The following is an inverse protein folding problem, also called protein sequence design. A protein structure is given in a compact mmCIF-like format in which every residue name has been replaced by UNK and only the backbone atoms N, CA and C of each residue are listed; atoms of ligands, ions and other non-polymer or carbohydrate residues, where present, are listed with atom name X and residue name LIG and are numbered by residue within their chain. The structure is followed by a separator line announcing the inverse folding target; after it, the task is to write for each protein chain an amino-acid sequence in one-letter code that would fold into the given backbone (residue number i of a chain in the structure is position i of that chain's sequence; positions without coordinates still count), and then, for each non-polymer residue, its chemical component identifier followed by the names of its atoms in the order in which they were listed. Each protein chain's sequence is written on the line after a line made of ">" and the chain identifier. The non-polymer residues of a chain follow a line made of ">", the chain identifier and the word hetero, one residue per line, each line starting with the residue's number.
data_IF_490366858039
#
_entry.id   IF_490366858039
#
_cell.length_a   1.000
_cell.length_b   1.000
_cell.length_c   1.000
_cell.angle_alpha   90.00
_cell.angle_beta   90.00
_cell.angle_gamma   90.00
#
_symmetry.space_group_name_H-M   'P 1'
#
loop_
_entity.id
_entity.type
_entity.pdbx_description
1 polymer ?
#
# COMPACT_ATOMS: atom_id res chain seq x y z
N UNK A 1 7.09 -59.41 54.48
CA UNK A 1 7.83 -58.64 53.18
C UNK A 1 6.44 -58.71 52.07
N UNK A 2 5.62 -57.72 52.07
CA UNK A 2 4.39 -57.91 51.37
C UNK A 2 4.71 -56.33 50.60
N UNK A 3 4.85 -56.60 49.04
CA UNK A 3 5.38 -55.84 47.80
C UNK A 3 4.11 -55.09 47.57
N UNK A 4 3.88 -54.03 47.37
CA UNK A 4 2.26 -53.17 47.16
C UNK A 4 2.80 -52.70 45.83
N UNK A 5 2.44 -53.03 44.67
CA UNK A 5 2.34 -52.60 43.30
C UNK A 5 1.38 -51.74 43.01
N UNK A 6 1.68 -50.17 43.14
CA UNK A 6 1.23 -49.23 42.39
C UNK A 6 1.29 -49.54 40.88
N UNK A 7 -0.59 -49.36 40.79
CA UNK A 7 -1.03 -49.33 39.27
C UNK A 7 -0.85 -47.78 39.25
N UNK A 8 -0.11 -46.84 38.78
CA UNK A 8 -0.83 -45.66 37.97
C UNK A 8 -1.41 -45.68 36.51
N UNK A 9 -2.64 -45.68 36.90
CA UNK A 9 -3.64 -45.49 35.56
C UNK A 9 -3.78 -43.87 34.84
N UNK A 10 -3.05 -43.98 34.09
CA UNK A 10 -2.84 -42.63 33.32
C UNK A 10 -4.61 -42.83 32.46
N UNK A 11 -5.42 -41.74 32.88
CA UNK A 11 -6.36 -41.66 32.25
C UNK A 11 -5.96 -40.54 30.91
N UNK A 12 -6.22 -41.19 29.91
CA UNK A 12 -6.04 -40.53 28.69
C UNK A 12 -7.62 -39.94 28.71
N UNK A 13 -7.65 -38.13 28.76
CA UNK A 13 -8.65 -37.91 27.98
C UNK A 13 -8.87 -37.55 26.16
N UNK A 14 -9.39 -38.29 25.50
CA UNK A 14 -9.39 -38.40 24.30
C UNK A 14 -10.67 -37.08 24.40
N UNK A 15 -10.18 -35.99 24.27
CA UNK A 15 -11.60 -35.18 23.90
C UNK A 15 -11.85 -35.07 22.09
N UNK A 16 -12.91 -36.18 22.53
CA UNK A 16 -13.83 -36.03 21.08
C UNK A 16 -13.92 -34.68 20.28
N UNK A 17 -12.86 -34.53 19.80
CA UNK A 17 -13.14 -32.94 18.74
C UNK A 17 -14.79 -33.26 17.87
N UNK A 18 -15.46 -32.53 18.18
CA UNK A 18 -16.96 -32.76 16.99
C UNK A 18 -16.44 -32.09 16.08
N UNK A 19 -16.86 -32.73 14.90
CA UNK A 19 -16.76 -32.41 13.56
C UNK A 19 -16.70 -30.85 12.85
N UNK A 20 -18.03 -30.79 13.89
CA UNK A 20 -18.31 -29.38 13.83
C UNK A 20 -17.82 -28.09 14.77
N UNK A 21 -16.31 -27.88 15.05
CA UNK A 21 -15.76 -27.28 15.62
C UNK A 21 -14.51 -27.08 15.50
N UNK A 22 -14.32 -27.61 13.92
CA UNK A 22 -12.66 -27.51 13.39
C UNK A 22 -13.02 -27.58 11.76
N UNK A 23 -13.01 -26.62 10.63
CA UNK A 23 -13.03 -26.25 9.42
C UNK A 23 -11.31 -26.69 8.97
N UNK A 24 -11.25 -27.28 7.85
CA UNK A 24 -9.82 -27.52 7.27
C UNK A 24 -9.66 -26.34 6.12
N UNK A 25 -9.07 -25.58 6.31
CA UNK A 25 -8.82 -24.42 5.42
C UNK A 25 -7.18 -25.11 4.38
N UNK A 26 -7.58 -25.54 3.27
CA UNK A 26 -6.54 -25.83 2.35
C UNK A 26 -5.99 -25.13 1.07
N UNK A 27 -4.64 -24.72 1.32
CA UNK A 27 -4.61 -23.41 0.51
C UNK A 27 -3.59 -24.37 -0.34
N UNK A 28 -3.69 -24.10 -1.48
CA UNK A 28 -2.60 -24.67 -2.54
C UNK A 28 -2.01 -23.24 -3.58
N UNK A 29 -0.61 -23.59 -4.46
CA UNK A 29 0.03 -22.57 -4.62
C UNK A 29 -0.18 -23.01 -6.05
N UNK A 30 -0.74 -22.07 -6.93
CA UNK A 30 -0.37 -22.77 -8.35
C UNK A 30 0.64 -22.61 -9.49
N UNK A 31 1.89 -21.75 -9.07
CA UNK A 31 3.13 -21.56 -9.58
C UNK A 31 3.86 -22.97 -9.15
N UNK A 32 4.71 -22.45 -9.62
CA UNK A 32 6.33 -23.36 -9.81
C UNK A 32 7.44 -22.78 -8.88
N UNK A 33 6.77 -21.60 -8.00
CA UNK A 33 7.73 -20.84 -7.45
C UNK A 33 6.96 -20.95 -6.06
N UNK A 34 7.96 -20.90 -4.56
CA UNK A 34 7.90 -20.73 -3.57
C UNK A 34 7.03 -19.10 -3.29
N UNK A 35 6.17 -19.25 -2.38
CA UNK A 35 5.71 -18.50 -1.92
C UNK A 35 5.17 -18.13 -0.22
N UNK A 36 5.86 -17.26 0.53
CA UNK A 36 6.05 -16.93 1.76
C UNK A 36 5.69 -15.63 1.71
N UNK A 37 4.70 -15.63 3.40
CA UNK A 37 4.60 -14.22 3.82
C UNK A 37 3.33 -13.84 2.90
N UNK A 38 3.24 -14.22 2.21
CA UNK A 38 1.88 -14.02 0.94
C UNK A 38 0.91 -14.46 1.65
N UNK A 39 -0.62 -13.12 1.47
CA UNK A 39 -1.83 -13.21 1.77
C UNK A 39 -2.73 -14.53 1.18
N UNK A 40 -3.36 -15.43 1.96
CA UNK A 40 -4.55 -16.50 1.70
C UNK A 40 -6.02 -15.72 1.92
N UNK A 41 -6.47 -15.42 1.04
CA UNK A 41 -8.03 -14.91 1.48
C UNK A 41 -9.33 -16.50 0.80
N UNK A 42 -10.11 -16.18 1.68
CA UNK A 42 -11.12 -16.99 1.36
C UNK A 42 -12.34 -16.49 1.75
N UNK A 43 -13.40 -16.67 1.03
CA UNK A 43 -15.18 -16.47 1.86
C UNK A 43 -15.38 -16.81 3.05
N UNK A 44 -15.98 -16.06 4.12
CA UNK A 44 -15.70 -16.32 5.56
C UNK A 44 -16.99 -17.27 5.64
N UNK A 45 -18.18 -17.03 4.83
CA UNK A 45 -19.15 -17.08 4.87
C UNK A 45 -19.54 -18.81 5.58
N UNK A 46 -18.70 -19.54 4.44
CA UNK A 46 -18.48 -21.13 4.63
C UNK A 46 -17.91 -21.37 5.47
N UNK A 47 -17.12 -20.41 6.22
CA UNK A 47 -16.00 -21.05 7.22
C UNK A 47 -17.33 -20.83 8.47
N UNK A 48 -17.75 -19.74 8.69
CA UNK A 48 -18.84 -19.32 9.49
C UNK A 48 -20.08 -20.56 9.90
N UNK A 49 -20.47 -21.25 8.38
CA UNK A 49 -21.57 -21.46 8.46
C UNK A 49 -20.86 -23.16 9.26
N UNK A 50 -19.76 -23.76 9.07
CA UNK A 50 -19.17 -25.01 9.24
C UNK A 50 -19.11 -24.65 10.54
N UNK A 51 -18.84 -23.98 11.29
CA UNK A 51 -18.73 -23.86 12.90
C UNK A 51 -19.86 -23.25 13.64
N UNK A 52 -21.05 -23.66 12.97
CA UNK A 52 -22.32 -23.68 13.68
C UNK A 52 -23.00 -22.37 14.28
N UNK A 53 -22.56 -21.12 12.71
CA UNK A 53 -22.64 -19.64 12.90
C UNK A 53 -21.49 -19.08 14.41
N UNK A 54 -20.76 -19.38 14.32
CA UNK A 54 -19.92 -18.96 15.40
C UNK A 54 -19.38 -17.29 15.75
N UNK A 55 -19.47 -16.72 16.16
CA UNK A 55 -19.28 -15.15 16.44
C UNK A 55 -18.07 -14.88 16.33
N UNK A 56 -17.08 -15.66 16.83
CA UNK A 56 -15.69 -15.88 17.09
C UNK A 56 -14.89 -17.27 16.72
N UNK A 57 -13.66 -17.01 15.94
CA UNK A 57 -12.85 -18.03 15.76
C UNK A 57 -11.52 -18.17 15.47
N UNK A 58 -10.68 -18.68 15.33
CA UNK A 58 -9.65 -18.51 15.52
C UNK A 58 -8.77 -19.44 14.19
N UNK A 59 -7.47 -18.88 13.64
CA UNK A 59 -7.00 -19.61 12.44
C UNK A 59 -5.50 -19.85 13.32
N UNK A 60 -5.52 -21.53 12.87
CA UNK A 60 -4.17 -22.51 13.58
C UNK A 60 -3.19 -23.05 11.99
N UNK A 61 -2.12 -23.01 12.28
CA UNK A 61 -1.38 -24.16 11.58
C UNK A 61 -1.41 -25.47 11.79
N UNK A 62 -1.04 -26.15 11.15
CA UNK A 62 -1.15 -27.99 11.12
C UNK A 62 -0.69 -28.12 12.75
N UNK A 63 0.21 -27.78 13.15
CA UNK A 63 0.16 -27.80 14.79
C UNK A 63 -0.29 -27.57 15.84
N UNK A 64 -1.50 -26.44 15.30
CA UNK A 64 -1.92 -25.92 16.54
C UNK A 64 -2.07 -24.44 16.76
N UNK A 65 -0.86 -24.14 16.46
CA UNK A 65 -0.71 -22.53 16.65
C UNK A 65 -1.33 -21.80 16.18
N UNK A 66 -1.93 -20.91 16.86
CA UNK A 66 -2.97 -20.01 16.42
C UNK A 66 -2.07 -18.84 15.71
N UNK A 67 -2.22 -18.21 14.37
CA UNK A 67 -1.94 -17.38 13.35
C UNK A 67 -2.82 -15.73 13.33
N UNK A 68 -2.44 -15.31 12.88
CA UNK A 68 -2.71 -13.59 12.78
C UNK A 68 -3.70 -14.04 11.59
N UNK A 69 -4.72 -13.55 11.83
CA UNK A 69 -5.57 -13.34 11.07
C UNK A 69 -7.30 -12.37 11.23
N UNK A 70 -7.73 -11.76 9.86
CA UNK A 70 -8.40 -10.80 9.50
C UNK A 70 -9.63 -11.06 9.18
N UNK A 71 -11.09 -10.92 9.50
CA UNK A 71 -11.92 -10.62 8.87
C UNK A 71 -12.22 -9.67 7.87
N UNK A 72 -12.29 -8.89 6.52
CA UNK A 72 -12.28 -8.15 5.59
C UNK A 72 -13.88 -7.12 5.99
N UNK A 73 -14.18 -6.42 5.47
CA UNK A 73 -15.32 -5.34 5.49
C UNK A 73 -16.38 -6.05 3.87
N UNK A 74 -15.42 -6.97 3.33
CA UNK A 74 -15.91 -7.56 2.30
C UNK A 74 -16.41 -9.28 2.54
N UNK A 75 -15.98 -9.24 3.40
CA UNK A 75 -16.53 -11.14 4.35
C UNK A 75 -15.59 -11.88 4.14
N UNK A 76 -14.23 -11.58 3.15
CA UNK A 76 -13.17 -12.78 3.35
C UNK A 76 -12.55 -12.68 4.89
N UNK A 77 -11.80 -14.01 5.10
CA UNK A 77 -10.97 -14.49 6.03
C UNK A 77 -9.67 -14.14 4.82
N UNK A 78 -8.95 -13.81 5.58
CA UNK A 78 -7.30 -13.62 5.38
C UNK A 78 -6.60 -13.86 6.23
N UNK A 79 -5.59 -14.62 6.10
CA UNK A 79 -3.83 -14.72 6.72
C UNK A 79 -2.72 -15.08 5.98
N UNK A 80 -1.58 -15.16 6.72
CA UNK A 80 -0.64 -15.07 5.52
C UNK A 80 -0.01 -16.58 5.79
N UNK A 81 0.96 -16.86 5.04
CA UNK A 81 0.68 -18.41 4.67
C UNK A 81 2.81 -18.28 3.69
N UNK A 82 2.96 -19.77 4.30
CA UNK A 82 4.21 -20.07 3.77
C UNK A 82 3.52 -22.02 2.60
N UNK A 83 4.05 -21.86 0.89
CA UNK A 83 3.56 -22.42 0.74
C UNK A 83 4.97 -22.70 -0.14
N UNK A 84 4.86 -24.16 -0.19
CA UNK A 84 6.37 -24.63 -1.63
C UNK A 84 5.47 -24.37 -2.61
N UNK A 85 6.63 -24.82 -3.96
CA UNK A 85 6.19 -24.73 -5.05
C UNK A 85 5.14 -25.86 -5.87
N UNK A 86 3.85 -25.44 -6.43
CA UNK A 86 2.92 -26.46 -6.70
C UNK A 86 2.49 -27.26 -5.38
N UNK A 87 2.92 -26.56 -4.39
CA UNK A 87 2.49 -27.31 -2.63
C UNK A 87 1.06 -26.92 -2.33
N UNK A 88 0.57 -27.95 -1.44
CA UNK A 88 -0.69 -27.54 -0.70
C UNK A 88 -0.07 -27.42 1.24
N UNK A 89 -0.34 -26.89 1.43
CA UNK A 89 -0.81 -26.63 2.81
C UNK A 89 -2.01 -26.16 3.56
N UNK A 90 -1.89 -26.88 4.91
CA UNK A 90 -3.27 -26.91 5.50
C UNK A 90 -3.32 -25.92 7.14
N UNK A 91 -4.57 -25.27 6.99
CA UNK A 91 -4.86 -24.25 8.36
C UNK A 91 -6.16 -24.93 8.90
N UNK A 92 -6.32 -24.16 10.38
CA UNK A 92 -7.65 -25.04 10.67
C UNK A 92 -8.28 -23.71 11.17
N UNK A 93 -9.38 -23.36 10.17
CA UNK A 93 -10.43 -22.51 11.83
C UNK A 93 -11.49 -23.20 12.84
N UNK A 94 -11.40 -22.53 14.05
CA UNK A 94 -11.60 -23.33 14.81
C UNK A 94 -12.49 -22.39 15.69
N UNK A 95 -13.64 -22.78 16.51
CA UNK A 95 -14.67 -21.87 17.33
C UNK A 95 -13.11 -20.98 18.45
N UNK A 96 -13.28 -20.36 18.73
CA UNK A 96 -12.41 -19.33 19.82
C UNK A 96 -12.13 -18.23 19.86
N UNK A 97 -11.73 -17.37 21.01
CA UNK A 97 -11.38 -15.71 20.80
C UNK A 97 -10.25 -15.67 20.28
N UNK A 98 -9.93 -14.93 19.33
CA UNK A 98 -8.78 -14.42 19.09
C UNK A 98 -7.80 -13.67 19.68
N UNK A 99 -6.26 -14.26 19.61
CA UNK A 99 -5.59 -13.20 20.61
C UNK A 99 -5.46 -12.08 19.98
N UNK A 100 -5.15 -10.74 20.70
CA UNK A 100 -4.26 -9.52 20.23
C UNK A 100 -3.68 -9.66 19.51
N UNK A 101 -3.70 -9.23 18.51
CA UNK A 101 -2.12 -9.26 17.36
C UNK A 101 -1.90 -7.42 17.07
N UNK A 102 -0.48 -7.28 17.35
CA UNK A 102 0.11 -6.13 16.88
C UNK A 102 -0.38 -5.55 15.16
N UNK A 103 -0.74 -4.35 15.30
CA UNK A 103 -1.01 -4.42 13.73
C UNK A 103 0.13 -4.05 13.43
N UNK A 104 0.28 -4.93 12.15
CA UNK A 104 0.97 -4.24 11.03
C UNK A 104 1.02 -3.48 9.77
N UNK A 105 -0.38 -2.55 9.74
CA UNK A 105 -1.09 -1.71 9.01
C UNK A 105 -1.64 -0.71 9.93
N UNK A 106 -1.34 0.84 9.19
CA UNK A 106 -2.49 1.61 9.44
C UNK A 106 -2.41 2.66 8.85
N UNK A 107 -3.40 3.42 9.00
CA UNK A 107 -3.97 5.27 8.59
C UNK A 107 -4.96 5.49 8.72
N UNK A 108 -5.29 6.69 8.65
CA UNK A 108 -5.65 7.82 9.06
C UNK A 108 -5.94 9.34 8.55
N UNK A 109 -7.12 9.86 8.09
CA UNK A 109 -6.85 11.20 7.79
C UNK A 109 -6.54 12.19 9.06
N UNK A 110 -5.40 13.58 8.50
CA UNK A 110 -4.22 13.69 9.27
C UNK A 110 -4.98 15.90 9.44
N UNK A 111 -6.44 16.30 9.75
CA UNK A 111 -6.65 17.33 9.53
C UNK A 111 -5.81 18.31 10.00
N UNK A 112 -4.56 18.00 11.22
CA UNK A 112 -3.89 19.06 11.41
C UNK A 112 -2.53 18.81 10.48
N UNK A 113 -2.73 17.86 8.99
CA UNK A 113 -1.87 18.62 8.01
C UNK A 113 -2.76 18.93 6.46
N UNK A 114 -3.10 19.43 6.66
CA UNK A 114 -4.12 20.08 5.44
C UNK A 114 -5.27 19.07 4.82
N UNK A 115 -5.87 18.24 5.68
CA UNK A 115 -6.52 17.03 5.39
C UNK A 115 -5.86 16.17 5.11
N UNK A 116 -4.09 15.98 4.68
CA UNK A 116 -3.59 14.60 4.29
C UNK A 116 -4.66 13.05 4.81
N UNK A 117 -4.48 12.21 3.63
CA UNK A 117 -5.13 10.93 4.33
C UNK A 117 -3.50 9.71 3.71
N UNK A 118 -2.92 9.66 5.00
CA UNK A 118 -1.54 9.11 5.07
C UNK A 118 -2.02 7.74 5.39
N UNK A 119 -0.95 6.27 5.09
CA UNK A 119 -1.40 4.82 5.09
C UNK A 119 0.16 4.32 5.26
N UNK A 120 0.02 2.82 5.61
CA UNK A 120 1.68 2.42 5.78
C UNK A 120 1.15 0.95 5.95
N UNK A 121 2.11 0.15 5.86
CA UNK A 121 2.21 -1.09 6.58
C UNK A 121 3.20 -1.10 7.47
N UNK A 122 4.14 -1.85 7.48
CA UNK A 122 5.79 -2.70 7.98
C UNK A 122 6.85 -2.41 7.11
N UNK A 123 6.87 -2.33 5.78
CA UNK A 123 7.43 -1.86 4.55
C UNK A 123 7.37 -0.65 3.61
N UNK A 124 6.28 0.10 3.76
CA UNK A 124 5.75 1.01 3.07
C UNK A 124 5.06 2.02 3.43
N UNK A 125 5.02 3.51 3.16
CA UNK A 125 3.94 4.35 3.16
C UNK A 125 3.81 5.06 2.58
N UNK A 126 2.54 5.78 2.44
CA UNK A 126 1.61 6.41 1.28
C UNK A 126 1.06 8.22 1.92
N UNK A 127 0.44 9.04 0.49
CA UNK A 127 -0.02 10.12 1.26
C UNK A 127 -0.72 10.01 -0.16
N UNK A 128 -2.01 10.85 0.03
CA UNK A 128 -3.53 11.27 -0.57
C UNK A 128 -3.83 12.42 -0.39
N UNK A 129 -3.40 14.02 -0.76
CA UNK A 129 -3.78 14.63 -0.50
C UNK A 129 -5.05 15.15 -0.72
N UNK A 130 -5.22 16.21 0.66
CA UNK A 130 -7.12 16.56 1.01
C UNK A 130 -7.38 17.91 0.31
N UNK A 131 -8.87 18.22 0.47
CA UNK A 131 -9.58 19.27 -0.11
C UNK A 131 -8.35 20.66 0.83
N UNK A 132 -8.45 20.27 2.15
CA UNK A 132 -7.56 21.59 2.69
C UNK A 132 -6.89 22.23 1.94
N UNK A 133 -5.73 21.53 1.19
CA UNK A 133 -4.38 21.60 0.58
C UNK A 133 -4.87 21.98 -0.57
N UNK A 134 -5.54 21.75 -1.28
CA UNK A 134 -6.25 22.39 -2.67
C UNK A 134 -6.97 23.69 -2.69
N UNK A 135 -7.54 23.99 -1.12
CA UNK A 135 -7.86 25.23 -1.02
C UNK A 135 -6.73 26.22 -0.81
N UNK A 136 -5.62 25.76 -0.26
CA UNK A 136 -4.31 26.91 0.01
C UNK A 136 -3.95 26.91 -1.09
N UNK A 137 -4.26 26.51 -2.62
CA UNK A 137 -3.73 26.70 -3.98
C UNK A 137 -2.45 25.86 -4.11
N UNK A 138 -2.09 25.09 -3.33
CA UNK A 138 -0.87 24.32 -3.69
C UNK A 138 -1.31 23.12 -4.24
N UNK A 139 -1.13 22.38 -5.57
CA UNK A 139 -2.04 21.27 -6.23
C UNK A 139 -0.78 20.12 -6.29
N UNK A 140 -1.37 18.89 -5.49
CA UNK A 140 -0.33 17.80 -5.48
C UNK A 140 -1.63 16.58 -5.46
N UNK A 141 -1.64 16.22 -6.79
CA UNK A 141 -2.87 14.89 -7.28
C UNK A 141 -2.56 13.75 -7.43
N UNK A 142 -1.58 13.25 -7.29
CA UNK A 142 -1.22 11.63 -7.32
C UNK A 142 -0.81 11.15 -5.64
N UNK A 143 -0.98 10.05 -5.71
CA UNK A 143 -0.47 9.63 -4.38
C UNK A 143 1.58 10.12 -4.28
N UNK A 144 1.61 10.37 -2.89
CA UNK A 144 3.15 10.51 -2.22
C UNK A 144 3.57 9.11 -1.58
N UNK A 145 4.79 9.21 -1.60
CA UNK A 145 5.86 7.93 -1.09
C UNK A 145 6.34 8.68 -0.02
N UNK A 146 6.46 7.99 0.98
CA UNK A 146 7.15 7.89 2.48
C UNK A 146 7.66 6.83 2.74
N UNK A 147 9.62 7.09 2.08
CA UNK A 147 9.97 6.20 2.33
C UNK A 147 10.55 5.52 3.63
N UNK A 148 10.71 4.04 4.00
CA UNK A 148 10.53 3.30 5.04
C UNK A 148 12.06 2.52 5.11
N UNK A 149 12.65 2.39 6.19
CA UNK A 149 13.82 1.55 6.30
C UNK A 149 13.53 0.51 7.85
N UNK A 150 12.08 0.46 7.94
CA UNK A 150 11.90 0.16 9.60
C UNK A 150 10.64 -0.38 9.35
N UNK A 151 10.57 -1.49 10.26
CA UNK A 151 8.92 -2.37 10.38
C UNK A 151 7.78 -2.09 11.09
N UNK A 152 8.48 -0.51 11.77
CA UNK A 152 7.26 -0.30 12.82
C UNK A 152 6.30 0.60 11.89
N UNK A 153 5.29 1.05 12.61
CA UNK A 153 4.46 1.90 12.25
C UNK A 153 4.87 3.39 12.61
N UNK A 154 4.84 4.47 11.85
CA UNK A 154 6.09 5.87 12.01
C UNK A 154 5.30 6.87 11.60
N UNK A 155 4.16 6.69 10.96
CA UNK A 155 3.26 7.82 10.65
C UNK A 155 2.96 8.75 11.57
N UNK A 156 2.48 8.36 12.61
CA UNK A 156 2.03 9.32 14.13
C UNK A 156 3.05 10.01 14.64
N UNK A 157 4.20 9.24 14.26
CA UNK A 157 5.13 9.68 14.71
C UNK A 157 6.02 10.84 13.90
N UNK A 158 5.96 10.68 12.68
CA UNK A 158 6.31 11.87 11.69
C UNK A 158 5.44 12.83 11.69
N UNK A 159 4.26 12.68 11.67
CA UNK A 159 3.52 14.13 11.58
C UNK A 159 3.41 14.57 13.22
N UNK A 160 3.72 14.18 14.47
CA UNK A 160 3.61 14.53 15.57
C UNK A 160 4.82 15.42 15.81
N UNK A 161 5.98 15.06 15.37
CA UNK A 161 6.97 15.66 15.28
C UNK A 161 7.07 17.03 14.44
N UNK A 162 6.40 17.00 13.09
CA UNK A 162 6.57 17.76 12.20
C UNK A 162 5.72 19.12 13.00
N UNK A 163 4.61 18.74 13.50
CA UNK A 163 3.70 19.21 14.27
C UNK A 163 3.40 19.91 15.37
N UNK A 164 4.82 19.35 16.18
CA UNK A 164 4.86 20.91 17.51
C UNK A 164 4.85 21.78 17.54
N UNK A 165 3.56 22.44 17.78
CA UNK A 165 3.29 23.71 18.10
C UNK A 165 4.47 24.78 19.25
N UNK A 166 4.85 24.31 20.19
CA UNK A 166 5.63 24.82 20.53
C UNK A 166 7.30 25.23 20.19
N UNK A 167 7.65 23.86 19.49
CA UNK A 167 8.81 23.96 18.60
C UNK A 167 8.65 24.42 17.43
N UNK A 168 7.98 24.69 16.59
CA UNK A 168 6.97 25.66 15.88
C UNK A 168 7.76 27.34 16.48
N UNK A 169 6.93 27.44 17.53
CA UNK A 169 6.92 28.72 18.17
C UNK A 169 8.35 29.26 18.72
N UNK A 170 9.13 28.28 19.20
CA UNK A 170 10.64 28.35 18.90
C UNK A 170 11.02 29.02 17.49
N UNK A 171 11.03 27.87 16.82
CA UNK A 171 11.81 28.39 15.09
C UNK A 171 11.59 29.74 14.96
N UNK A 172 10.40 29.91 15.01
CA UNK A 172 9.25 31.32 15.00
C UNK A 172 10.60 32.63 15.96
N UNK A 173 10.69 32.75 16.89
CA UNK A 173 11.09 33.34 17.54
C UNK A 173 12.70 33.76 17.17
N UNK A 174 12.92 32.06 16.65
CA UNK A 174 14.67 32.24 16.35
C UNK A 174 14.95 33.67 14.80
N UNK A 175 14.00 33.15 13.96
CA UNK A 175 13.77 33.64 12.61
C UNK A 175 13.54 35.33 13.10
N UNK A 176 12.38 36.22 14.05
CA UNK A 176 12.28 37.21 14.44
C UNK A 176 13.67 37.82 15.06
N UNK A 177 14.40 37.06 16.15
CA UNK A 177 15.63 37.44 16.21
C UNK A 177 17.11 37.68 15.18
N UNK A 178 16.26 37.41 14.34
CA UNK A 178 17.82 37.30 12.92
C UNK A 178 18.57 36.21 12.78
N UNK A 179 18.24 34.77 13.50
CA UNK A 179 19.02 33.32 13.45
C UNK A 179 18.45 32.45 12.95
N UNK A 180 18.23 32.92 11.71
CA UNK A 180 17.88 31.84 10.62
C UNK A 180 17.92 30.48 10.17
N UNK A 181 19.60 30.73 10.55
CA UNK A 181 20.52 29.13 9.86
C UNK A 181 19.92 28.56 11.16
N UNK A 182 19.94 28.79 12.13
CA UNK A 182 19.85 27.74 13.46
C UNK A 182 18.40 27.88 13.87
N UNK A 183 17.11 28.34 12.85
CA UNK A 183 15.97 28.36 13.17
C UNK A 183 15.91 26.68 11.97
N UNK A 184 16.95 27.02 11.17
CA UNK A 184 16.23 26.04 10.12
C UNK A 184 16.82 24.86 10.17
N UNK A 185 17.97 24.57 11.20
CA UNK A 185 18.76 23.53 11.58
C UNK A 185 17.39 22.45 12.44
N UNK A 186 16.81 23.54 13.57
CA UNK A 186 16.04 23.39 14.54
C UNK A 186 14.95 22.72 13.74
N UNK A 187 14.48 23.47 12.61
CA UNK A 187 12.90 22.74 12.02
C UNK A 187 13.30 21.50 11.38
N UNK A 188 14.76 21.00 10.69
CA UNK A 188 15.07 19.96 9.80
C UNK A 188 15.16 18.65 10.65
N UNK A 189 15.99 18.98 12.01
CA UNK A 189 15.83 18.11 13.57
C UNK A 189 14.54 17.41 13.81
N UNK A 190 13.16 17.79 13.61
CA UNK A 190 11.91 17.47 13.51
C UNK A 190 11.06 16.83 12.16
N UNK A 191 11.59 17.59 11.03
CA UNK A 191 11.23 17.63 9.84
C UNK A 191 10.99 16.36 9.31
N UNK A 192 9.79 15.44 9.05
CA UNK A 192 10.13 14.18 7.86
C UNK A 192 10.16 14.46 6.86
N UNK A 193 10.27 15.35 6.75
CA UNK A 193 11.49 15.36 5.07
C UNK A 193 13.10 15.13 5.36
N UNK A 194 13.82 14.92 6.39
CA UNK A 194 14.93 14.25 7.07
C UNK A 194 14.64 12.69 7.32
N UNK A 195 15.26 12.27 7.28
CA UNK A 195 15.43 11.07 7.88
C UNK A 195 15.93 10.77 9.21
N UNK A 196 15.20 10.70 10.09
CA UNK A 196 15.53 10.44 11.35
C UNK A 196 15.77 8.76 11.80
N UNK A 197 16.20 7.54 11.15
CA UNK A 197 16.71 6.89 11.30
C UNK A 197 15.44 5.58 10.73
N UNK A 198 14.01 6.57 10.29
CA UNK A 198 12.98 5.35 10.47
C UNK A 198 12.81 5.39 8.30
N UNK A 199 13.41 6.43 8.01
CA UNK A 199 13.01 7.45 6.44
C UNK A 199 12.21 8.27 6.67
N UNK A 200 11.98 8.90 5.34
CA UNK A 200 11.52 9.69 5.04
C UNK A 200 10.67 10.50 4.00
N UNK A 201 9.57 12.01 3.83
CA UNK A 201 9.32 12.14 2.98
C UNK A 201 10.30 13.10 2.24
N UNK A 202 10.25 12.54 0.69
CA UNK A 202 11.26 12.96 0.07
C UNK A 202 10.79 12.66 -1.72
N UNK A 203 9.48 12.09 -2.05
CA UNK A 203 9.77 12.02 -3.09
C UNK A 203 8.24 13.26 -3.27
N UNK A 204 8.58 13.93 -4.52
CA UNK A 204 7.84 15.11 -5.47
C UNK A 204 6.43 14.61 -6.02
N UNK A 205 5.64 14.91 -5.73
CA UNK A 205 4.20 14.42 -6.30
C UNK A 205 4.20 16.05 -7.07
N UNK A 206 3.78 17.23 -7.09
CA UNK A 206 3.69 18.54 -7.17
C UNK A 206 1.58 18.10 -8.56
N UNK A 207 1.53 18.87 -9.67
CA UNK A 207 0.34 18.56 -10.13
C UNK A 207 0.28 17.29 -11.02
N UNK A 208 0.84 16.07 -10.75
CA UNK A 208 0.96 15.25 -11.46
C UNK A 208 0.37 13.74 -10.66
N UNK A 209 0.62 12.68 -11.48
CA UNK A 209 0.06 11.36 -11.34
C UNK A 209 0.72 10.46 -9.50
N UNK A 210 1.97 11.62 -9.43
CA UNK A 210 2.99 11.10 -8.79
C UNK A 210 3.17 9.36 -8.71
N UNK A 211 3.27 8.57 -7.59
CA UNK A 211 3.28 7.25 -7.64
C UNK A 211 2.49 6.23 -7.82
N UNK A 212 1.73 6.25 -8.90
CA UNK A 212 0.54 5.58 -9.72
C UNK A 212 -0.56 5.93 -9.75
N UNK A 213 -1.09 6.96 -9.64
CA UNK A 213 -2.28 7.07 -9.76
C UNK A 213 -3.13 7.20 -10.61
N UNK A 214 -4.33 6.43 -10.92
CA UNK A 214 -5.19 6.64 -12.15
C UNK A 214 -5.62 7.95 -12.35
N UNK A 215 -5.80 7.82 -13.67
CA UNK A 215 -6.68 9.35 -14.46
C UNK A 215 -7.78 8.90 -15.83
N UNK A 216 -8.63 9.55 -15.89
CA UNK A 216 -8.79 9.71 -17.60
C UNK A 216 -8.75 10.36 -18.34
N UNK A 217 -8.76 10.28 -19.64
CA UNK A 217 -7.38 10.74 -20.70
C UNK A 217 -8.58 11.21 -21.70
N UNK A 218 -8.50 12.46 -21.99
CA UNK A 218 -9.16 13.26 -22.80
C UNK A 218 -8.78 13.44 -24.56
N UNK A 219 -9.19 14.01 -25.29
CA UNK A 219 -9.03 13.91 -26.25
C UNK A 219 -8.33 12.68 -27.53
N UNK A 220 -9.30 12.00 -26.87
CA UNK A 220 -9.17 10.26 -27.90
C UNK A 220 -7.50 9.66 -27.07
N UNK A 221 -7.47 9.86 -25.85
CA UNK A 221 -6.10 9.36 -25.31
C UNK A 221 -5.47 10.11 -25.06
N UNK A 222 -4.99 11.60 -25.66
CA UNK A 222 -3.85 12.48 -25.70
C UNK A 222 -3.97 13.43 -24.17
N UNK A 223 -4.76 13.37 -23.68
CA UNK A 223 -4.83 14.58 -22.42
C UNK A 223 -5.14 14.22 -21.26
N UNK A 224 -4.17 14.06 -20.54
CA UNK A 224 -3.86 13.82 -18.72
C UNK A 224 -5.45 14.58 -18.25
N UNK A 225 -6.60 13.97 -17.66
CA UNK A 225 -7.23 14.36 -16.50
C UNK A 225 -6.69 14.41 -15.14
N UNK A 226 -5.97 15.25 -14.88
CA UNK A 226 -5.53 15.09 -13.65
C UNK A 226 -6.82 15.10 -12.87
N UNK A 227 -6.89 13.94 -11.47
CA UNK A 227 -7.64 13.85 -10.72
C UNK A 227 -7.01 14.94 -9.53
N UNK A 228 -8.83 15.33 -8.61
CA UNK A 228 -8.47 16.43 -7.93
C UNK A 228 -7.74 15.90 -6.31
N UNK A 229 -8.14 16.36 -5.07
CA UNK A 229 -7.87 15.75 -4.10
C UNK A 229 -9.11 15.27 -4.00
N UNK A 230 -9.24 14.13 -2.86
CA UNK A 230 -10.60 13.64 -2.69
C UNK A 230 -11.31 14.78 -1.59
N UNK A 231 -12.85 14.59 -1.50
CA UNK A 231 -13.33 14.71 -0.67
C UNK A 231 -14.00 14.21 0.51
N UNK A 232 -14.09 12.87 0.50
CA UNK A 232 -14.81 12.30 1.14
C UNK A 232 -14.05 10.66 1.10
N UNK A 233 -13.68 10.41 2.34
CA UNK A 233 -12.99 8.87 2.81
C UNK A 233 -13.76 8.47 3.75
N UNK A 234 -13.43 6.65 3.83
CA UNK A 234 -13.92 5.96 4.83
C UNK A 234 -12.86 4.98 5.04
N UNK A 235 -12.48 4.16 5.95
CA UNK A 235 -12.16 3.17 6.88
C UNK A 235 -13.00 2.07 6.42
N UNK A 236 -12.47 0.93 6.17
CA UNK A 236 -13.41 -0.07 5.44
C UNK A 236 -12.54 -1.43 6.72
N UNK A 237 -11.46 -1.47 6.46
CA UNK A 237 -10.68 -2.44 7.59
C UNK A 237 -9.18 -1.33 8.03
N UNK A 238 -9.17 -2.27 9.44
CA UNK A 238 -7.88 -1.43 10.71
C UNK A 238 -7.33 -2.72 10.94
N UNK A 239 -6.59 -3.43 10.32
CA UNK A 239 -5.75 -4.58 10.95
C UNK A 239 -5.92 -5.59 11.25
N UNK A 240 -5.27 -6.42 11.83
CA UNK A 240 -4.21 -6.48 11.79
C UNK A 240 -2.95 -6.51 11.00
N UNK A 241 -3.95 -7.11 9.71
CA UNK A 241 -3.09 -7.87 8.48
C UNK A 241 -3.04 -6.81 7.16
N UNK A 242 -4.61 -5.97 7.30
CA UNK A 242 -4.86 -5.30 5.79
C UNK A 242 -5.92 -4.20 6.71
N UNK A 243 -5.38 -2.76 5.86
CA UNK A 243 -5.65 -2.06 5.89
C UNK A 243 -6.28 -1.11 4.68
N UNK A 244 -7.57 -1.10 4.38
CA UNK A 244 -8.78 -0.74 3.83
C UNK A 244 -9.10 0.88 3.69
N UNK A 245 -9.29 1.43 2.83
CA UNK A 245 -10.37 2.57 2.73
C UNK A 245 -10.52 2.89 1.10
N UNK A 246 -11.26 3.72 1.28
CA UNK A 246 -12.07 4.22 0.06
C UNK A 246 -12.05 6.06 0.23
N UNK A 247 -11.84 6.73 -1.29
CA UNK A 247 -11.60 7.91 -1.58
C UNK A 247 -12.89 8.26 -2.54
N UNK A 248 -13.93 9.46 -2.18
CA UNK A 248 -14.66 9.79 -3.04
C UNK A 248 -14.07 11.23 -3.09
N UNK A 249 -14.38 11.01 -5.12
CA UNK A 249 -13.96 12.20 -5.78
C UNK A 249 -14.89 13.22 -6.20
N UNK A 250 -15.35 14.92 -6.69
CA UNK A 250 -16.20 15.39 -6.69
C UNK A 250 -16.45 15.36 -8.29
N UNK A 251 -17.63 15.50 -8.14
CA UNK A 251 -18.31 15.19 -9.85
C UNK A 251 -17.49 16.06 -11.10
N UNK A 252 -16.97 15.17 -11.62
CA UNK A 252 -16.43 15.32 -12.84
C UNK A 252 -17.02 15.56 -13.96
N UNK A 253 -16.84 16.18 -15.21
CA UNK A 253 -17.01 15.75 -16.75
C UNK A 253 -15.78 15.50 -17.81
N UNK A 254 -16.17 14.55 -18.32
CA UNK A 254 -15.03 14.36 -19.27
C UNK A 254 -15.54 13.48 -20.13
N UNK A 255 -14.99 14.32 -21.72
CA UNK A 255 -15.81 13.62 -23.09
C UNK A 255 -17.56 13.47 -22.88
N UNK A 256 -17.37 15.15 -22.17
CA UNK A 256 -19.29 14.91 -22.59
C UNK A 256 -20.04 13.74 -21.17
N UNK A 257 -19.49 13.06 -20.77
CA UNK A 257 -19.79 12.01 -19.69
C UNK A 257 -19.45 12.67 -18.22
N UNK A 258 -20.42 12.85 -17.82
CA UNK A 258 -20.50 13.37 -16.00
C UNK A 258 -20.81 12.04 -15.25
N UNK A 259 -19.67 11.84 -14.13
CA UNK A 259 -19.27 11.05 -13.07
C UNK A 259 -19.00 11.30 -11.96
N UNK A 260 -18.86 9.97 -11.08
CA UNK A 260 -18.34 10.68 -9.69
C UNK A 260 -17.08 9.16 -9.36
N UNK A 261 -15.82 9.53 -8.95
CA UNK A 261 -14.88 8.51 -9.28
C UNK A 261 -14.95 7.99 -7.26
N UNK A 262 -14.82 6.68 -7.17
CA UNK A 262 -14.70 6.43 -6.04
C UNK A 262 -13.30 5.23 -5.97
N UNK A 263 -11.85 5.37 -5.24
CA UNK A 263 -11.43 4.30 -5.23
C UNK A 263 -11.26 3.63 -3.85
N UNK A 264 -11.17 2.43 -4.23
CA UNK A 264 -11.05 1.63 -2.97
C UNK A 264 -9.68 0.99 -2.64
N UNK A 265 -8.90 1.20 -1.72
CA UNK A 265 -7.53 1.13 -1.94
C UNK A 265 -6.78 0.01 -0.55
N UNK A 266 -6.69 -1.39 -0.58
CA UNK A 266 -5.92 -1.81 0.55
C UNK A 266 -4.24 -2.47 0.41
N UNK A 267 -4.17 -2.00 1.75
CA UNK A 267 -2.67 -2.15 1.91
C UNK A 267 -2.53 -3.46 2.76
N UNK A 268 -1.41 -4.57 2.45
CA UNK A 268 -1.37 -5.73 3.13
C UNK A 268 0.05 -5.78 4.00
N UNK A 269 0.01 -6.48 5.51
CA UNK A 269 1.42 -6.22 5.84
C UNK A 269 2.49 -7.18 4.66
N UNK A 270 3.79 -6.77 5.09
CA UNK A 270 4.71 -7.43 4.15
C UNK A 270 4.85 -7.01 2.47
N UNK A 271 3.48 -6.29 2.20
CA UNK A 271 3.24 -6.39 0.96
C UNK A 271 4.69 -4.66 0.79
N UNK A 272 4.44 -4.58 -1.02
CA UNK A 272 5.56 -3.66 -1.23
C UNK A 272 4.20 -2.86 -1.80
N UNK A 273 3.40 -3.51 -2.52
CA UNK A 273 2.58 -2.69 -3.31
C UNK A 273 0.63 -2.83 -2.51
N UNK A 274 0.06 -2.00 -3.05
CA UNK A 274 -1.08 -1.46 -2.82
C UNK A 274 -1.93 -1.95 -3.38
N UNK A 275 -3.13 -2.83 -3.70
CA UNK A 275 -4.33 -2.78 -4.54
C UNK A 275 -5.36 -2.07 -4.44
N UNK A 276 -5.72 -1.28 -5.49
CA UNK A 276 -6.15 -0.19 -5.94
C UNK A 276 -7.40 -0.43 -7.18
N UNK A 277 -8.70 -0.65 -6.26
CA UNK A 277 -10.07 -0.53 -7.58
C UNK A 277 -10.93 0.70 -7.61
N UNK A 278 -10.48 1.18 -8.87
CA UNK A 278 -11.64 2.40 -8.99
C UNK A 278 -12.86 2.39 -9.46
N UNK A 279 -13.53 2.68 -9.55
CA UNK A 279 -15.21 2.98 -10.18
C UNK A 279 -15.11 4.18 -10.73
N UNK A 280 -15.80 4.11 -11.70
CA UNK A 280 -16.91 5.89 -12.62
C UNK A 280 -18.10 5.86 -12.72
N UNK A 281 -18.85 5.89 -11.56
CA UNK A 281 -20.03 5.85 -11.72
C UNK A 281 -20.68 6.87 -12.50
N UNK A 282 -21.04 6.51 -13.59
CA UNK A 282 -21.78 7.36 -14.71
C UNK A 282 -21.41 7.48 -16.14
N UNK A 283 -20.47 7.13 -15.86
CA UNK A 283 -19.68 6.92 -17.28
C UNK A 283 -20.39 5.35 -18.18
N UNK A 284 -20.98 5.96 -19.35
CA UNK A 284 -22.02 5.16 -20.40
C UNK A 284 -21.21 4.78 -21.29
N UNK A 285 -20.14 5.62 -22.20
CA UNK A 285 -19.57 4.93 -22.70
C UNK A 285 -18.34 4.68 -22.71
N UNK A 286 -17.36 3.84 -23.28
CA UNK A 286 -16.04 3.56 -22.85
C UNK A 286 -15.02 4.90 -23.30
N UNK A 287 -14.30 4.42 -22.18
CA UNK A 287 -13.32 6.14 -22.25
C UNK A 287 -11.79 5.36 -22.27
N UNK A 288 -10.88 6.10 -22.54
CA UNK A 288 -9.28 5.85 -22.52
C UNK A 288 -9.03 6.27 -21.08
N UNK A 289 -8.47 5.35 -20.04
CA UNK A 289 -8.09 5.74 -19.07
C UNK A 289 -6.20 4.72 -18.73
N UNK A 290 -5.59 5.80 -17.67
CA UNK A 290 -4.59 5.49 -17.40
C UNK A 290 -4.13 5.42 -15.48
N UNK A 291 -3.14 4.71 -15.49
CA UNK A 291 -2.36 5.03 -14.33
C UNK A 291 -1.02 4.87 -15.00
N UNK A 292 -0.75 6.50 -14.20
CA UNK A 292 0.51 6.56 -14.42
C UNK A 292 1.49 7.33 -13.26
N UNK A 293 2.90 7.03 -13.37
CA UNK A 293 3.78 7.65 -12.54
C UNK A 293 4.91 8.58 -12.83
N UNK A 294 4.86 9.50 -12.17
CA UNK A 294 5.62 11.03 -12.50
C UNK A 294 7.74 10.55 -13.23
N UNK A 295 7.94 11.10 -14.19
CA UNK A 295 9.14 10.74 -14.25
C UNK A 295 9.93 12.03 -14.04
N UNK A 296 10.78 12.22 -12.86
CA UNK A 296 11.28 13.44 -12.32
C UNK A 296 12.86 13.81 -13.34
N UNK A 297 13.34 15.20 -13.28
CA UNK A 297 14.37 15.56 -14.93
C UNK A 297 15.81 14.82 -13.87
N UNK A 298 15.66 14.24 -12.39
CA UNK A 298 17.25 14.28 -11.69
C UNK A 298 17.28 12.66 -12.39
N UNK A 299 16.64 11.77 -12.51
CA UNK A 299 16.79 10.53 -13.14
C UNK A 299 15.89 9.90 -15.00
N UNK A 300 15.28 11.36 -15.86
CA UNK A 300 14.89 10.79 -16.93
C UNK A 300 14.55 9.84 -17.75
N UNK A 301 15.46 8.88 -17.73
CA UNK A 301 15.40 7.73 -18.22
C UNK A 301 15.49 6.25 -17.56
N UNK A 302 15.18 6.35 -16.11
CA UNK A 302 15.28 5.26 -15.46
C UNK A 302 13.89 4.23 -15.54
N UNK A 303 13.17 3.73 -16.50
CA UNK A 303 11.92 3.55 -16.03
C UNK A 303 11.74 1.89 -17.10
N UNK A 304 11.40 1.16 -16.64
CA UNK A 304 11.06 -0.02 -17.38
C UNK A 304 9.14 -0.26 -17.91
N UNK A 305 8.83 -0.98 -18.81
CA UNK A 305 7.79 -0.89 -19.29
C UNK A 305 7.72 -2.14 -20.20
N UNK A 306 6.82 -3.35 -19.44
CA UNK A 306 6.68 -4.58 -19.64
C UNK A 306 5.45 -4.90 -19.89
N UNK A 307 4.74 -4.28 -20.66
CA UNK A 307 2.95 -4.66 -21.79
C UNK A 307 3.01 -5.82 -21.94
N UNK A 308 3.81 -7.11 -21.92
CA UNK A 308 3.58 -8.29 -21.91
C UNK A 308 3.41 -9.09 -20.69
N UNK A 309 4.11 -8.43 -19.42
CA UNK A 309 3.75 -9.31 -18.15
C UNK A 309 2.71 -8.16 -17.28
N UNK A 310 2.44 -7.09 -17.65
CA UNK A 310 1.13 -5.83 -17.15
C UNK A 310 2.37 -5.42 -16.18
N UNK A 311 3.20 -4.64 -16.13
CA UNK A 311 3.77 -4.03 -15.12
C UNK A 311 4.94 -2.70 -15.39
N UNK A 312 5.03 -1.80 -14.81
CA UNK A 312 6.33 -0.72 -15.31
C UNK A 312 7.11 -0.87 -13.65
N UNK A 313 8.29 -0.17 -14.46
CA UNK A 313 8.94 0.63 -13.24
C UNK A 313 9.81 2.05 -13.73
N UNK A 314 9.82 2.18 -12.65
CA UNK A 314 10.66 3.39 -12.54
C UNK A 314 11.70 3.87 -11.22
N UNK A 315 12.86 4.08 -11.23
CA UNK A 315 13.88 4.35 -10.54
C UNK A 315 14.03 6.15 -10.60
N UNK A 316 13.43 6.45 -9.11
CA UNK A 316 13.32 7.90 -8.93
C UNK A 316 14.65 8.25 -7.91
N UNK A 317 14.89 9.59 -7.42
CA UNK A 317 15.73 10.40 -6.58
C UNK A 317 14.95 10.81 -6.05
N UNK A 318 14.97 11.07 -4.86
CA UNK A 318 14.37 12.31 -3.75
C UNK A 318 14.86 13.45 -4.57
N UNK A 319 13.85 14.41 -3.81
CA UNK A 319 13.78 15.97 -4.26
C UNK A 319 15.01 16.87 -4.16
N UNK A 320 16.21 17.13 -4.80
CA UNK A 320 16.94 17.59 -3.53
C UNK A 320 16.73 19.29 -3.67
N UNK A 321 15.79 19.85 -3.71
CA UNK A 321 15.03 20.81 -4.04
C UNK A 321 14.27 21.45 -2.51
N UNK A 322 14.04 20.40 -1.72
CA UNK A 322 13.06 20.62 -0.86
C UNK A 322 14.12 21.19 0.90
N UNK A 323 15.38 21.13 0.61
CA UNK A 323 16.04 21.91 1.38
C UNK A 323 16.61 23.20 1.02
N UNK A 324 17.13 23.99 1.64
CA UNK A 324 17.34 25.58 1.31
C UNK A 324 19.15 24.47 0.79
N UNK A 325 19.74 25.27 0.37
CA UNK A 325 20.86 25.29 -1.01
C UNK A 325 21.77 24.89 -0.06
N UNK A 326 22.21 25.73 1.01
CA UNK A 326 23.38 25.72 2.04
C UNK A 326 23.12 23.75 2.91
N UNK A 327 21.99 23.17 2.99
CA UNK A 327 21.81 22.31 3.97
C UNK A 327 21.95 20.84 3.18
N UNK A 328 21.49 21.40 1.59
CA UNK A 328 21.57 19.87 0.47
C UNK A 328 22.59 18.96 0.72
N UNK A 329 23.73 19.84 0.55
CA UNK A 329 25.19 19.01 0.61
C UNK A 329 25.46 17.96 1.86
N UNK A 330 24.96 18.43 2.74
CA UNK A 330 24.38 16.87 4.01
C UNK A 330 23.16 16.54 4.11
N UNK A 331 22.21 16.53 3.29
CA UNK A 331 20.86 16.17 3.45
C UNK A 331 20.90 15.69 2.78
N UNK A 332 20.93 15.40 1.70
CA UNK A 332 20.43 15.00 0.34
C UNK A 332 21.41 13.61 0.22
N UNK A 333 22.23 13.15 0.99
CA UNK A 333 23.04 11.96 1.10
C UNK A 333 21.80 10.65 1.95
N UNK A 334 20.63 11.05 2.47
CA UNK A 334 19.55 10.35 2.74
C UNK A 334 18.92 9.87 1.74
N UNK A 335 18.86 10.56 0.60
CA UNK A 335 17.86 10.07 -0.09
C UNK A 335 17.68 8.56 -0.73
N UNK A 336 19.03 8.21 -0.83
CA UNK A 336 19.02 6.97 -1.97
C UNK A 336 18.44 7.20 -3.20
N UNK A 337 17.75 5.64 -3.88
CA UNK A 337 16.72 5.45 -4.90
C UNK A 337 15.54 5.24 -4.60
N UNK A 338 14.33 5.76 -4.98
CA UNK A 338 13.03 5.41 -4.75
C UNK A 338 12.22 4.58 -5.94
N UNK A 339 12.42 3.15 -5.65
CA UNK A 339 11.97 2.62 -7.23
C UNK A 339 10.13 2.58 -6.62
N UNK A 340 9.78 2.77 -7.70
CA UNK A 340 7.98 3.09 -7.97
C UNK A 340 7.85 2.10 -9.19
N UNK A 341 6.55 1.40 -9.14
CA UNK A 341 6.27 0.45 -9.76
C UNK A 341 4.86 0.45 -9.97
N UNK A 342 3.92 0.45 -10.68
CA UNK A 342 2.56 -0.65 -11.39
C UNK A 342 2.67 -1.87 -11.84
N UNK A 343 1.29 -2.87 -11.35
CA UNK A 343 1.11 -3.47 -11.82
C UNK A 343 -0.26 -3.80 -12.19
N UNK A 344 -0.49 -3.94 -13.58
CA UNK A 344 -2.18 -3.71 -13.86
C UNK A 344 -2.49 -5.50 -14.22
N UNK A 345 -4.00 -5.46 -13.51
CA UNK A 345 -5.15 -6.47 -13.72
C UNK A 345 -5.60 -6.59 -14.89
N UNK A 346 -5.83 -5.64 -15.62
CA UNK A 346 -6.37 -5.52 -16.83
C UNK A 346 -5.65 -6.14 -18.33
N UNK A 347 -5.68 -7.15 -19.12
CA UNK A 347 -5.10 -7.23 -20.41
C UNK A 347 -5.18 -6.24 -21.17
N UNK A 348 -4.50 -6.42 -22.32
CA UNK A 348 -4.51 -5.39 -23.31
C UNK A 348 -3.90 -4.02 -23.35
N UNK A 349 -3.55 -3.66 -21.62
CA UNK A 349 -2.80 -2.77 -21.30
C UNK A 349 -1.68 -2.03 -21.84
N UNK A 350 -1.72 -1.47 -22.89
CA UNK A 350 -0.19 -0.21 -23.17
C UNK A 350 0.73 0.53 -22.10
N UNK A 351 1.48 -0.16 -22.23
CA UNK A 351 2.80 0.99 -21.60
C UNK A 351 3.48 2.00 -22.89
N UNK A 352 3.48 3.32 -21.96
CA UNK A 352 4.34 4.24 -22.69
C UNK A 352 4.76 5.20 -21.67
N UNK A 353 6.24 5.72 -22.07
CA UNK A 353 6.52 7.33 -21.42
C UNK A 353 6.10 8.15 -22.20
N UNK A 354 5.35 9.45 -21.67
CA UNK A 354 4.82 10.57 -21.95
C UNK A 354 5.63 11.30 -21.71
N UNK A 355 5.75 12.19 -22.66
CA UNK A 355 6.51 13.80 -22.52
C UNK A 355 5.49 14.49 -22.30
N UNK A 356 5.68 15.51 -21.16
CA UNK A 356 4.60 16.74 -20.70
C UNK A 356 5.44 18.10 -20.86
N UNK A 357 5.29 19.19 -21.57
CA UNK A 357 5.97 20.02 -21.35
C UNK A 357 5.36 20.78 -19.57
N UNK A 358 6.06 21.56 -19.61
CA UNK A 358 5.72 22.78 -18.05
C UNK A 358 5.12 22.20 -16.62
N UNK A 359 5.92 20.60 -16.92
CA UNK A 359 5.65 19.75 -15.13
C UNK A 359 6.48 20.40 -14.70
N UNK A 360 6.27 20.64 -13.40
CA UNK A 360 7.74 21.79 -12.30
C UNK A 360 8.53 20.18 -12.23
N UNK A 361 9.86 20.17 -11.99
CA UNK A 361 10.58 19.50 -11.81
C UNK A 361 10.81 17.87 -12.54
N UNK A 362 9.69 17.66 -13.70
CA UNK A 362 9.65 16.17 -14.27
C UNK A 362 9.93 16.45 -15.62
N UNK A 363 10.00 15.61 -16.46
CA UNK A 363 10.12 15.32 -17.70
C UNK A 363 8.69 14.85 -18.22
N UNK A 364 7.72 14.17 -17.82
CA UNK A 364 6.54 13.45 -18.15
C UNK A 364 6.22 12.49 -17.10
N UNK A 365 5.03 11.29 -17.63
CA UNK A 365 4.55 9.98 -16.94
C UNK A 365 5.02 8.93 -17.62
N UNK A 366 5.14 7.85 -16.98
CA UNK A 366 5.14 6.40 -17.84
C UNK A 366 3.94 6.10 -17.47
N UNK A 367 2.80 5.57 -18.37
CA UNK A 367 1.31 5.76 -18.24
C UNK A 367 1.80 3.91 -18.73
N UNK A 368 0.26 3.07 -18.03
CA UNK A 368 -0.02 2.00 -18.52
C UNK A 368 -1.67 2.25 -18.81
N UNK A 369 -1.56 2.25 -20.12
CA UNK A 369 -3.19 2.96 -21.01
C UNK A 369 -3.98 1.79 -21.04
N UNK A 370 -5.29 1.85 -21.08
CA UNK A 370 -6.33 0.96 -21.53
C UNK A 370 -7.23 1.90 -21.39
N UNK A 371 -8.61 1.07 -21.97
CA UNK A 371 -10.07 1.70 -22.17
C UNK A 371 -11.03 1.62 -20.67
N UNK A 372 -11.31 1.92 -19.82
CA UNK A 372 -12.26 2.14 -18.87
C UNK A 372 -13.75 1.88 -19.35
N UNK A 373 -14.19 0.32 -19.37
CA UNK A 373 -15.80 0.03 -19.69
C UNK A 373 -16.57 0.99 -18.77
N UNK A 374 -17.98 0.97 -19.22
CA UNK A 374 -18.99 1.47 -18.13
C UNK A 374 -19.28 0.09 -17.21
N UNK A 375 -19.60 0.66 -16.14
CA UNK A 375 -19.61 -0.29 -14.85
C UNK A 375 -18.34 -1.75 -14.58
N UNK A 376 -17.31 -1.46 -15.13
CA UNK A 376 -16.46 -1.92 -15.04
C UNK A 376 -15.59 -1.07 -13.82
N UNK A 377 -14.30 -2.29 -13.35
CA UNK A 377 -13.22 -1.18 -12.87
C UNK A 377 -12.38 -1.36 -13.29
N UNK A 378 -11.34 -0.07 -12.71
CA UNK A 378 -9.97 0.02 -13.17
C UNK A 378 -9.12 -0.60 -12.19
N UNK A 379 -8.84 -2.09 -12.10
CA UNK A 379 -7.51 -2.22 -11.07
C UNK A 379 -6.68 -2.69 -11.91
N UNK A 380 -5.97 -2.38 -10.10
CA UNK A 380 -4.40 -2.47 -10.21
C UNK A 380 -3.20 -2.62 -9.10
N UNK A 381 -2.29 -2.52 -9.61
CA UNK A 381 -1.14 -2.59 -7.78
C UNK A 381 -0.25 -1.29 -8.27
N UNK A 382 0.04 -0.79 -7.06
CA UNK A 382 0.96 0.04 -7.20
C UNK A 382 1.68 0.49 -5.84
N UNK A 383 3.06 0.87 -6.16
CA UNK A 383 3.90 0.36 -4.89
C UNK A 383 5.31 0.92 -4.95
N UNK A 384 6.14 1.05 -3.59
CA UNK A 384 7.33 1.44 -3.61
C UNK A 384 8.31 0.75 -3.07
N UNK A 385 9.63 0.73 -2.94
CA UNK A 385 10.57 0.32 -2.42
C UNK A 385 11.92 1.75 -2.30
N UNK A 386 12.46 1.32 -1.57
CA UNK A 386 13.58 2.22 -0.62
C UNK A 386 15.05 1.55 -0.50
N UNK A 387 16.23 1.80 -1.51
CA UNK A 387 17.18 2.02 -1.45
C UNK A 387 18.22 1.34 -0.29
N UNK A 388 18.09 2.15 0.86
CA UNK A 388 18.28 2.13 1.94
C UNK A 388 17.36 1.13 3.00
N UNK A 389 16.56 0.59 2.83
CA UNK A 389 15.98 -0.31 3.23
C UNK A 389 16.46 -1.90 2.96
N UNK A 390 17.20 -2.45 4.02
CA UNK A 390 17.89 -3.61 4.02
C UNK A 390 17.17 -4.49 4.44
N UNK A 391 16.50 -4.78 4.83
CA UNK A 391 15.33 -5.67 5.67
C UNK A 391 14.52 -6.21 4.01
N UNK A 392 14.20 -5.16 3.32
CA UNK A 392 13.42 -5.34 2.50
C UNK A 392 14.68 -6.05 0.72
N UNK A 393 15.92 -5.62 0.85
CA UNK A 393 17.07 -5.68 0.02
C UNK A 393 16.86 -5.21 -1.41
N UNK A 394 15.96 -4.71 -1.47
CA UNK A 394 15.52 -3.99 -3.04
C UNK A 394 16.76 -2.77 -3.23
N UNK A 395 17.57 -2.73 -3.65
CA UNK A 395 18.61 -1.74 -3.67
C UNK A 395 18.70 -1.24 -5.69
N UNK A 396 18.26 -1.84 -6.75
CA UNK A 396 18.42 -1.44 -7.82
C UNK A 396 17.10 -1.72 -8.48
N UNK A 397 16.82 -1.06 -9.98
CA UNK A 397 15.68 -1.01 -11.05
C UNK A 397 15.98 -2.80 -11.01
N UNK A 398 17.03 -3.10 -11.47
CA UNK A 398 16.49 -4.47 -12.13
C UNK A 398 15.95 -5.75 -10.73
N UNK A 399 16.76 -5.66 -9.35
CA UNK A 399 15.69 -6.26 -8.43
C UNK A 399 14.04 -5.78 -7.93
N UNK A 400 14.10 -4.20 -8.46
CA UNK A 400 12.84 -4.14 -8.21
C UNK A 400 11.42 -4.70 -9.38
N UNK A 401 12.41 -4.30 -10.85
CA UNK A 401 11.74 -5.41 -11.68
C UNK A 401 11.91 -6.91 -11.44
N UNK A 402 12.18 -7.13 -11.25
CA UNK A 402 12.36 -8.56 -10.66
C UNK A 402 11.16 -8.87 -9.60
N UNK A 403 11.18 -8.06 -8.50
CA UNK A 403 10.02 -7.98 -7.61
C UNK A 403 8.56 -8.23 -8.66
N UNK A 404 8.46 -7.08 -9.04
CA UNK A 404 7.10 -6.63 -9.83
C UNK A 404 6.99 -7.98 -10.67
N UNK A 405 7.85 -8.56 -11.57
CA UNK A 405 7.60 -9.50 -12.43
C UNK A 405 6.79 -11.14 -11.91
N UNK A 406 7.69 -11.01 -10.58
CA UNK A 406 7.13 -11.95 -9.44
C UNK A 406 5.75 -11.44 -8.90
N UNK A 407 5.51 -10.50 -8.26
CA UNK A 407 4.44 -10.22 -7.77
C UNK A 407 3.47 -9.88 -9.35
N UNK A 408 3.47 -9.35 -10.14
CA UNK A 408 2.60 -9.90 -11.32
C UNK A 408 2.40 -10.79 -11.10
N UNK A 409 2.91 -12.24 -11.70
CA UNK A 409 2.97 -13.82 -11.98
C UNK A 409 1.85 -14.23 -10.50
N UNK A 410 2.33 -13.91 -9.66
CA UNK A 410 1.33 -13.99 -7.92
C UNK A 410 -0.15 -13.69 -8.18
N UNK A 411 -0.27 -12.42 -8.63
CA UNK A 411 -1.62 -11.88 -8.73
C UNK A 411 -2.35 -12.38 -9.44
N UNK A 412 -1.57 -12.43 -10.91
CA UNK A 412 -2.52 -13.67 -11.84
C UNK A 412 -3.07 -14.46 -11.66
N UNK A 413 -2.50 -15.11 -10.59
CA UNK A 413 -2.64 -16.57 -10.40
C UNK A 413 -2.36 -17.12 -8.34
N UNK A 414 -3.75 -16.20 -8.41
CA UNK A 414 -3.83 -16.36 -6.57
C UNK A 414 -3.82 -17.80 -6.23
N UNK A 415 -3.47 -17.78 -4.78
CA UNK A 415 -3.40 -18.88 -4.12
C UNK A 415 -5.43 -19.23 -3.93
N UNK A 416 -5.12 -21.30 -4.35
CA UNK A 416 -6.09 -21.28 -4.16
C UNK A 416 -7.16 -21.69 -2.67
N UNK A 417 -7.80 -21.32 -1.91
CA UNK A 417 -8.29 -22.05 -0.66
C UNK A 417 -9.64 -22.66 -0.75
N UNK A 418 -9.73 -24.24 -0.41
CA UNK A 418 -10.74 -24.52 -0.21
C UNK A 418 -10.81 -25.17 1.14
N UNK A 419 -12.06 -24.78 1.42
CA UNK A 419 -12.90 -24.91 2.80
C UNK A 419 -13.57 -25.92 3.30
N UNK A 420 -13.32 -27.13 4.09
CA UNK A 420 -14.01 -28.49 4.09
C UNK A 420 -14.23 -28.92 5.99
#
# INVERSE_FOLDING_TARGET
>A
MKRILSIAASLLLAMSVNAADVVKLTVQNPLSTIRNGEMAEVSVAPVIKKLDGAKQFIVTDADGKEIPSQVTYDGKLIFQIGVGAKGKVVYYAKKGTPQKYENRVFGRQYPERVDDFAWENDRVAFRAYGPALQKSGERAWGYDIWTKNTDRLVLEERYALEKDAEFAKVCTRLRKMGYEDLATELYYAQSYHVNHGTGMDCYKVGPTLGGGTAALLANGGKDIVYPKCYTIYEILDRGPLRFTFSLSYEKTTVEGQTFTEKRVISLDAGSQMNHAVITYEGITKAIPAAVGVIVHNENPNAFVLNDKEGFMAYEDLGDPYQYKEKFRAKLNKEFGQIYVGVVCMQKGVKMEYRQEANLPGATGHILAIGNYQPKATLDYYFGSAWSHNESVGINSIAKWEAYLQQFAKTAHNPLKVTVK
#
